data_IF_142926378268
#
_entry.id   IF_142926378268
#
_cell.length_a   1.000
_cell.length_b   1.000
_cell.length_c   1.000
_cell.angle_alpha   90.00
_cell.angle_beta   90.00
_cell.angle_gamma   90.00
#
_symmetry.space_group_name_H-M   'P 1'
#
loop_
_entity.id
_entity.type
_entity.pdbx_description
1 polymer ?
#
# COMPACT_ATOMS: atom_id res chain seq x y z
N UNK A 1 21.52 -8.94 -0.02
CA UNK A 1 21.93 -10.36 -1.00
C UNK A 1 20.88 -11.16 -1.06
N UNK A 2 20.48 -12.06 -1.70
CA UNK A 2 19.71 -13.56 -1.48
C UNK A 2 20.12 -14.42 -0.07
N UNK A 3 19.66 -14.88 0.75
CA UNK A 3 19.74 -15.22 1.94
C UNK A 3 20.01 -14.16 3.15
N UNK A 4 20.28 -13.27 2.96
CA UNK A 4 20.81 -12.25 4.19
C UNK A 4 19.45 -12.34 5.29
N UNK A 5 19.96 -12.07 6.34
CA UNK A 5 18.95 -12.00 7.66
C UNK A 5 18.39 -10.19 7.89
N UNK A 6 16.86 -10.01 7.79
CA UNK A 6 16.76 -9.02 8.00
C UNK A 6 15.53 -8.83 9.17
N UNK A 7 15.22 -7.96 9.95
CA UNK A 7 14.83 -7.41 11.04
C UNK A 7 13.55 -6.74 10.55
N UNK A 8 12.05 -6.42 10.76
CA UNK A 8 11.18 -5.75 10.41
C UNK A 8 11.10 -5.26 12.06
N UNK A 9 11.05 -4.19 12.38
CA UNK A 9 10.47 -3.60 13.65
C UNK A 9 9.14 -3.30 12.98
N UNK A 10 8.04 -2.94 13.90
CA UNK A 10 7.05 -2.18 13.81
C UNK A 10 6.15 -1.79 14.82
N UNK A 11 5.80 -0.36 15.50
CA UNK A 11 5.41 0.48 16.18
C UNK A 11 4.27 1.31 15.99
N UNK A 12 3.31 1.55 16.66
CA UNK A 12 2.38 2.10 17.10
C UNK A 12 2.43 3.95 16.81
N UNK A 13 2.69 5.10 16.18
CA UNK A 13 3.02 6.10 15.82
C UNK A 13 1.96 6.77 16.61
N UNK A 14 0.70 6.86 16.32
CA UNK A 14 -0.39 7.04 16.50
C UNK A 14 -1.66 6.42 17.09
N UNK A 15 -2.61 6.92 17.57
CA UNK A 15 -4.25 6.53 17.76
C UNK A 15 -5.01 7.60 17.61
N UNK A 16 -6.12 7.78 16.83
CA UNK A 16 -7.27 8.23 16.52
C UNK A 16 -8.66 7.88 16.69
N UNK A 17 -9.56 8.32 17.12
CA UNK A 17 -10.87 7.78 17.45
C UNK A 17 -11.52 6.21 16.44
N UNK A 18 -10.63 6.77 14.72
CA UNK A 18 -11.23 5.70 14.28
C UNK A 18 -9.87 4.83 13.40
N UNK A 19 -8.93 5.48 13.91
CA UNK A 19 -7.72 4.80 13.13
C UNK A 19 -6.81 4.73 14.18
N UNK A 20 -5.36 3.98 13.28
CA UNK A 20 -4.31 3.77 13.83
C UNK A 20 -3.02 3.89 12.89
N UNK A 21 -2.47 4.82 13.44
CA UNK A 21 -0.88 5.10 12.33
C UNK A 21 0.21 4.19 12.61
N UNK A 22 1.14 3.09 11.94
CA UNK A 22 1.64 2.27 11.87
C UNK A 22 3.04 2.68 11.09
N UNK A 23 3.97 2.68 11.87
CA UNK A 23 5.55 2.78 11.41
C UNK A 23 6.28 1.22 11.14
N UNK A 24 7.17 0.93 10.01
CA UNK A 24 7.60 0.00 9.44
C UNK A 24 9.39 0.45 9.37
N UNK A 25 10.40 -0.13 9.99
CA UNK A 25 11.53 -0.39 9.41
C UNK A 25 12.18 -1.63 9.16
N UNK A 26 12.53 -1.48 8.25
CA UNK A 26 12.94 -2.52 7.35
C UNK A 26 14.70 -2.22 7.97
N UNK A 27 15.87 -3.81 8.22
CA UNK A 27 16.78 -3.48 8.51
C UNK A 27 17.45 -4.88 8.35
N UNK A 28 19.02 -5.04 8.25
CA UNK A 28 19.73 -6.10 8.34
C UNK A 28 20.25 -6.45 9.67
N UNK A 29 20.06 -8.11 10.14
CA UNK A 29 20.44 -8.68 11.32
C UNK A 29 21.78 -8.03 11.18
N UNK A 30 22.25 -7.52 12.11
CA UNK A 30 24.13 -7.60 12.36
C UNK A 30 24.40 -8.35 13.90
N UNK A 31 25.07 -8.80 13.94
CA UNK A 31 25.99 -9.33 15.03
C UNK A 31 26.93 -8.88 15.78
N UNK A 32 27.65 -7.87 15.10
CA UNK A 32 27.84 -6.87 15.74
C UNK A 32 27.84 -5.61 16.34
N UNK A 33 28.77 -4.74 16.75
CA UNK A 33 28.17 -2.86 17.59
C UNK A 33 27.93 -2.65 15.94
N UNK A 34 27.92 -2.16 15.05
CA UNK A 34 27.83 -1.59 13.70
C UNK A 34 26.05 -1.37 13.74
N UNK A 35 25.83 -0.28 13.37
CA UNK A 35 24.79 0.14 13.51
C UNK A 35 24.03 -0.93 11.96
N UNK A 36 22.67 -1.34 11.96
CA UNK A 36 22.35 -2.45 11.23
C UNK A 36 21.92 -1.62 9.95
N UNK A 37 22.54 -1.61 8.79
CA UNK A 37 21.68 -1.14 7.34
C UNK A 37 20.64 -1.47 7.09
N UNK A 38 19.67 0.21 7.37
CA UNK A 38 18.32 0.44 6.88
C UNK A 38 18.20 -0.07 5.30
N UNK A 39 17.39 -0.81 5.49
CA UNK A 39 16.74 -1.57 3.79
C UNK A 39 15.61 0.18 3.42
N UNK A 40 14.54 0.08 4.34
CA UNK A 40 13.52 1.03 3.98
C UNK A 40 12.81 0.91 5.25
N UNK A 41 11.60 2.27 4.96
CA UNK A 41 10.49 2.50 5.83
C UNK A 41 9.25 2.40 5.61
N UNK A 42 8.23 2.29 5.96
CA UNK A 42 7.05 2.01 5.93
C UNK A 42 5.95 2.81 6.60
N UNK A 43 4.98 3.31 6.28
CA UNK A 43 3.85 3.87 6.92
C UNK A 43 2.14 3.58 6.41
N UNK A 44 1.67 2.82 7.61
CA UNK A 44 0.11 2.51 7.19
C UNK A 44 -0.45 3.19 8.11
N UNK A 45 -1.80 3.13 7.84
CA UNK A 45 -3.19 3.25 8.44
C UNK A 45 -4.31 2.85 8.37
N UNK A 46 -4.31 2.54 9.64
CA UNK A 46 -5.59 1.43 9.64
C UNK A 46 -6.93 1.40 10.35
N UNK A 47 -7.64 1.04 9.79
CA UNK A 47 -9.06 1.87 10.12
C UNK A 47 -9.68 0.42 11.47
N UNK A 48 -10.45 0.79 12.21
CA UNK A 48 -11.21 -0.23 13.19
C UNK A 48 -12.73 -0.09 12.56
N UNK A 49 -13.09 -1.15 12.40
CA UNK A 49 -14.40 -1.53 11.67
C UNK A 49 -15.05 -2.58 12.47
N UNK A 50 -16.10 -2.53 13.04
CA UNK A 50 -17.03 -3.45 13.02
C UNK A 50 -17.57 -4.52 12.10
N UNK A 51 -17.51 -5.91 12.17
CA UNK A 51 -17.50 -7.25 11.10
C UNK A 51 -18.76 -7.00 10.86
N UNK A 52 -19.63 -6.92 11.59
CA UNK A 52 -21.17 -7.49 11.30
C UNK A 52 -21.62 -5.92 10.51
N UNK A 53 -21.79 -4.95 11.16
CA UNK A 53 -22.18 -4.03 11.38
C UNK A 53 -21.62 -2.39 9.91
N UNK A 54 -20.46 -3.27 9.85
CA UNK A 54 -19.83 -2.68 8.74
C UNK A 54 -19.22 -1.30 9.24
N UNK A 55 -19.21 -0.75 10.18
CA UNK A 55 -19.21 0.47 10.66
C UNK A 55 -17.85 0.86 11.85
N UNK A 56 -17.40 2.49 11.23
CA UNK A 56 -16.26 2.52 12.18
C UNK A 56 -16.62 2.13 13.71
N UNK A 57 -15.84 1.88 14.54
CA UNK A 57 -15.68 1.67 15.72
C UNK A 57 -14.56 2.62 16.70
N UNK A 58 -14.63 2.85 17.55
CA UNK A 58 -13.99 3.89 18.95
C UNK A 58 -12.67 2.58 19.06
N UNK A 59 -11.92 2.83 18.84
CA UNK A 59 -10.76 2.19 19.48
C UNK A 59 -10.37 2.16 20.95
N UNK A 60 -10.46 3.85 21.51
CA UNK A 60 -10.81 4.20 23.01
C UNK A 60 -11.47 3.59 23.58
N UNK A 61 -12.98 3.24 23.15
CA UNK A 61 -13.58 2.40 24.09
C UNK A 61 -13.52 0.73 24.07
N UNK A 62 -12.15 -0.19 23.34
CA UNK A 62 -11.68 -1.51 22.71
C UNK A 62 -10.63 -1.42 24.24
N UNK A 63 -11.63 -2.99 24.93
CA UNK A 63 -10.09 -2.78 26.15
C UNK A 63 -9.74 -1.63 27.36
N UNK A 64 -10.95 -0.70 27.22
CA UNK A 64 -10.79 0.65 28.09
C UNK A 64 -9.38 1.23 27.62
N UNK A 65 -9.17 1.22 26.25
CA UNK A 65 -8.52 2.32 25.62
C UNK A 65 -7.24 2.07 25.40
N UNK A 66 -7.14 0.54 25.83
CA UNK A 66 -5.48 -0.02 26.15
C UNK A 66 -4.21 0.39 24.64
N UNK A 67 -5.12 0.86 23.91
CA UNK A 67 -3.72 1.28 22.12
C UNK A 67 -3.67 2.30 22.64
N UNK A 68 -3.69 3.47 23.76
CA UNK A 68 -2.53 4.07 24.26
C UNK A 68 -1.19 3.71 25.18
N UNK A 69 -0.96 2.91 25.48
CA UNK A 69 0.10 2.14 26.59
C UNK A 69 0.72 2.03 25.42
N UNK A 70 0.43 1.91 23.99
CA UNK A 70 1.37 1.28 22.73
C UNK A 70 1.94 1.72 22.01
N UNK A 71 1.41 3.34 21.97
CA UNK A 71 1.87 4.56 21.30
C UNK A 71 3.47 4.54 21.96
N UNK A 72 4.26 4.95 20.27
CA UNK A 72 5.67 5.05 20.53
C UNK A 72 5.86 6.62 19.89
N UNK A 73 5.27 7.48 20.23
CA UNK A 73 5.25 9.26 18.86
C UNK A 73 6.79 9.27 19.25
N UNK A 74 7.48 9.12 19.98
CA UNK A 74 8.78 9.42 20.22
C UNK A 74 9.78 8.89 19.51
N UNK A 75 9.57 7.82 19.39
CA UNK A 75 10.34 6.90 17.84
C UNK A 75 10.43 7.27 16.35
N UNK A 76 11.37 7.68 15.88
CA UNK A 76 11.30 8.64 14.34
C UNK A 76 11.23 8.10 13.50
N UNK A 77 9.85 8.24 12.23
CA UNK A 77 10.13 7.34 11.03
C UNK A 77 10.45 8.76 9.99
N UNK A 78 11.59 8.62 9.17
CA UNK A 78 11.87 9.56 8.66
C UNK A 78 10.61 10.02 6.89
N UNK A 79 10.29 8.59 6.96
CA UNK A 79 9.24 8.85 5.56
C UNK A 79 8.14 9.93 6.05
N UNK A 80 7.82 10.82 4.89
CA UNK A 80 6.63 11.36 4.87
C UNK A 80 5.58 11.06 4.82
N UNK A 81 4.32 10.93 5.35
CA UNK A 81 3.22 10.62 5.65
C UNK A 81 2.52 10.62 3.63
N UNK A 82 1.88 9.62 3.63
CA UNK A 82 1.40 9.40 1.75
C UNK A 82 -0.16 10.17 1.97
N UNK A 83 0.29 10.76 0.83
CA UNK A 83 -0.76 12.46 -0.19
C UNK A 83 -1.57 11.72 -0.61
N UNK A 84 -2.74 12.50 -0.27
CA UNK A 84 -3.89 11.39 -1.45
C UNK A 84 -3.63 11.68 -2.95
N UNK A 85 -3.25 10.80 -3.54
CA UNK A 85 -3.44 10.11 -5.02
C UNK A 85 -4.41 10.94 -5.52
N UNK A 86 -4.70 11.43 -6.66
CA UNK A 86 -4.77 12.46 -7.57
C UNK A 86 -4.88 12.09 -8.95
N UNK A 87 -5.87 11.58 -9.30
CA UNK A 87 -5.55 10.81 -10.75
C UNK A 87 -5.98 12.56 -12.21
N UNK A 88 -5.30 12.44 -12.79
CA UNK A 88 -5.37 13.49 -13.93
C UNK A 88 -6.56 12.87 -14.86
N UNK A 89 -6.08 13.60 -15.81
CA UNK A 89 -7.32 13.74 -16.94
C UNK A 89 -6.72 12.79 -18.31
N UNK A 90 -5.10 12.32 -18.11
CA UNK A 90 -4.04 11.18 -18.86
C UNK A 90 -4.67 10.16 -19.03
N UNK A 91 -5.41 9.64 -17.74
CA UNK A 91 -4.70 8.57 -17.32
C UNK A 91 -5.64 7.07 -18.39
N UNK A 92 -4.80 6.40 -18.74
CA UNK A 92 -5.21 5.29 -20.02
C UNK A 92 -5.25 3.98 -19.39
N UNK A 93 -6.54 3.36 -19.43
CA UNK A 93 -6.31 1.53 -19.47
C UNK A 93 -5.73 1.14 -20.00
N UNK A 94 -4.69 0.33 -19.34
CA UNK A 94 -3.20 -0.38 -20.06
C UNK A 94 -3.35 -1.62 -19.90
N UNK A 95 -4.45 -1.93 -18.44
CA UNK A 95 -4.55 -3.83 -18.30
C UNK A 95 -5.63 -3.59 -17.89
N UNK A 96 -6.21 -5.34 -18.13
CA UNK A 96 -7.57 -5.40 -17.37
C UNK A 96 -7.25 -7.41 -16.95
N UNK A 97 -7.26 -7.38 -15.78
CA UNK A 97 -7.44 -8.77 -15.34
C UNK A 97 -8.76 -9.53 -14.85
N UNK A 98 -9.05 -10.86 -14.92
CA UNK A 98 -9.82 -11.34 -14.35
C UNK A 98 -9.37 -11.56 -12.78
N UNK A 99 -9.97 -12.04 -11.86
CA UNK A 99 -10.08 -12.36 -10.16
C UNK A 99 -10.40 -13.65 -10.04
N UNK A 100 -8.98 -14.48 -9.40
CA UNK A 100 -9.19 -15.88 -9.57
C UNK A 100 -8.93 -16.05 -7.78
N UNK A 101 -9.33 -17.56 -7.17
CA UNK A 101 -9.00 -18.04 -5.97
C UNK A 101 -7.99 -18.00 -5.72
N UNK A 102 -6.68 -17.89 -6.40
CA UNK A 102 -5.61 -17.42 -5.58
C UNK A 102 -4.76 -15.73 -5.35
N UNK A 103 -5.84 -15.04 -5.27
CA UNK A 103 -5.81 -13.54 -5.36
C UNK A 103 -6.23 -13.43 -3.92
N UNK A 104 -7.40 -14.64 -3.41
CA UNK A 104 -8.47 -13.92 -2.34
C UNK A 104 -7.93 -14.68 -1.05
N UNK A 105 -8.03 -13.61 -0.26
CA UNK A 105 -8.03 -13.72 1.31
C UNK A 105 -8.49 -14.57 2.23
N UNK A 106 -8.45 -14.87 4.09
CA UNK A 106 -9.24 -15.54 4.45
C UNK A 106 -10.91 -15.23 4.52
N UNK A 107 -10.41 -13.48 4.26
CA UNK A 107 -11.79 -13.02 4.32
C UNK A 107 -12.94 -13.19 3.35
N UNK A 108 -12.52 -13.92 2.21
CA UNK A 108 -13.15 -13.49 0.55
C UNK A 108 -13.04 -12.26 0.13
N UNK A 109 -11.87 -11.57 0.17
CA UNK A 109 -11.66 -10.47 -0.31
C UNK A 109 -10.22 -10.74 -1.22
N UNK A 110 -10.39 -9.83 -2.28
CA UNK A 110 -9.00 -9.92 -2.86
C UNK A 110 -7.80 -9.62 -2.34
N UNK A 111 -7.13 -10.34 -1.72
CA UNK A 111 -5.56 -10.09 -0.73
C UNK A 111 -5.27 -8.35 -1.31
N UNK A 112 -4.81 -7.91 -0.41
CA UNK A 112 -4.39 -6.03 -0.54
C UNK A 112 -2.94 -6.28 -1.22
N UNK A 113 -2.47 -7.56 -0.92
CA UNK A 113 -0.41 -7.76 -1.46
C UNK A 113 -1.09 -8.03 -3.11
N UNK A 114 -2.17 -8.55 -3.39
CA UNK A 114 -1.98 -8.71 -4.86
C UNK A 114 -2.23 -7.57 -5.77
N UNK A 115 -3.10 -6.95 -5.39
CA UNK A 115 -2.73 -5.17 -6.11
C UNK A 115 -1.43 -4.79 -6.27
N UNK A 116 -0.19 -4.48 -5.06
CA UNK A 116 0.56 -4.28 -5.42
C UNK A 116 1.56 -5.28 -6.49
N UNK A 117 1.56 -6.66 -6.21
CA UNK A 117 1.93 -7.30 -7.33
C UNK A 117 1.54 -7.14 -8.48
N UNK A 118 0.06 -6.83 -9.01
CA UNK A 118 -0.69 -6.44 -10.35
C UNK A 118 0.19 -5.12 -10.79
N UNK A 119 -0.31 -4.06 -9.31
CA UNK A 119 0.41 -2.56 -9.84
C UNK A 119 1.98 -2.84 -10.71
N UNK A 120 2.98 -3.40 -9.71
CA UNK A 120 4.38 -3.55 -10.02
C UNK A 120 4.50 -4.34 -11.36
N UNK A 121 3.67 -5.43 -11.97
CA UNK A 121 3.86 -6.08 -13.02
C UNK A 121 3.36 -5.12 -14.19
N UNK A 122 2.82 -3.81 -13.87
CA UNK A 122 2.62 -2.95 -15.34
C UNK A 122 3.90 -2.74 -16.11
N UNK A 123 5.16 -2.73 -15.01
CA UNK A 123 6.43 -2.45 -15.74
C UNK A 123 7.31 -3.72 -15.78
N UNK A 124 7.91 -3.73 -17.04
CA UNK A 124 8.44 -4.93 -17.06
C UNK A 124 9.80 -4.84 -16.60
N UNK A 125 10.33 -6.08 -17.38
CA UNK A 125 12.10 -6.40 -16.17
C UNK A 125 13.50 -5.76 -16.76
N UNK A 126 13.11 -5.43 -18.20
CA UNK A 126 14.10 -3.90 -18.41
C UNK A 126 14.19 -2.62 -18.07
N UNK A 127 12.48 -2.48 -17.68
CA UNK A 127 12.38 -1.03 -16.62
C UNK A 127 12.90 -1.34 -15.34
N UNK A 128 12.29 -2.49 -14.94
CA UNK A 128 13.05 -2.52 -13.21
C UNK A 128 14.98 -2.92 -13.50
N UNK A 129 15.92 -3.19 -14.23
CA UNK A 129 16.56 -2.77 -14.91
C UNK A 129 17.64 -2.20 -14.78
N UNK A 130 16.36 -1.19 -15.26
CA UNK A 130 17.43 0.83 -15.16
C UNK A 130 16.82 1.44 -14.19
N UNK A 131 15.83 1.07 -13.54
CA UNK A 131 15.08 1.99 -12.37
C UNK A 131 14.93 1.39 -10.96
N UNK A 132 15.07 2.21 -10.05
CA UNK A 132 14.64 2.13 -8.74
C UNK A 132 13.12 2.07 -7.91
N UNK A 133 12.72 1.49 -7.92
CA UNK A 133 11.59 1.87 -6.83
C UNK A 133 11.70 2.41 -5.39
N UNK A 134 11.45 3.73 -5.31
CA UNK A 134 11.91 4.84 -4.33
C UNK A 134 10.71 4.76 -3.40
N UNK A 135 9.72 4.73 -3.81
CA UNK A 135 8.39 5.43 -3.04
C UNK A 135 7.16 4.68 -3.62
N UNK A 136 6.66 3.69 -3.04
CA UNK A 136 5.36 3.29 -3.28
C UNK A 136 4.42 3.81 -2.34
N UNK A 137 3.12 4.02 -2.47
CA UNK A 137 2.14 4.64 -2.22
C UNK A 137 0.75 3.71 -2.28
N UNK A 138 -0.08 3.80 -1.70
CA UNK A 138 -1.34 2.88 -1.73
C UNK A 138 -2.59 3.19 -0.84
N UNK A 139 -3.48 3.42 -1.62
CA UNK A 139 -4.73 3.37 -0.25
C UNK A 139 -5.64 2.60 -1.63
N UNK A 140 -6.99 1.61 -0.40
CA UNK A 140 -7.60 0.79 -0.69
C UNK A 140 -9.11 1.54 -0.67
N UNK A 141 -9.84 1.55 -1.38
CA UNK A 141 -11.33 2.62 -1.51
C UNK A 141 -12.30 1.66 -1.55
N UNK A 142 -12.21 0.40 -1.76
CA UNK A 142 -13.55 -0.30 -1.78
C UNK A 142 -12.42 -1.36 -2.16
N UNK A 143 -13.56 -2.92 -1.67
CA UNK A 143 -13.13 -4.17 -1.54
C UNK A 143 -13.36 -5.04 -3.08
N UNK A 144 -12.62 -5.92 -3.79
CA UNK A 144 -12.95 -6.86 -4.62
C UNK A 144 -13.17 -8.29 -4.14
N UNK A 145 -13.87 -9.09 -5.01
CA UNK A 145 -14.10 -10.52 -4.54
C UNK A 145 -13.54 -11.38 -5.87
N UNK A 146 -13.74 -12.70 -5.98
CA UNK A 146 -13.27 -13.43 -6.99
C UNK A 146 -14.40 -12.95 -7.90
N UNK A 147 -13.95 -13.24 -9.30
CA UNK A 147 -14.64 -13.14 -10.39
C UNK A 147 -14.74 -11.73 -10.31
N UNK A 148 -14.30 -10.73 -9.68
CA UNK A 148 -14.61 -9.28 -10.08
C UNK A 148 -13.62 -9.07 -11.74
N UNK A 149 -13.68 -8.39 -12.36
CA UNK A 149 -12.93 -7.56 -13.56
C UNK A 149 -12.14 -6.45 -13.06
N UNK A 150 -10.42 -6.68 -13.19
CA UNK A 150 -9.98 -5.36 -12.50
C UNK A 150 -9.51 -4.48 -13.42
N UNK A 151 -9.73 -3.52 -13.93
CA UNK A 151 -9.57 -2.27 -14.56
C UNK A 151 -7.97 -1.47 -14.46
N UNK A 152 -6.93 -1.52 -14.89
CA UNK A 152 -5.96 -0.63 -14.10
C UNK A 152 -5.69 0.24 -15.17
N UNK A 153 -5.93 1.72 -14.66
CA UNK A 153 -5.63 2.78 -15.51
C UNK A 153 -3.82 3.24 -14.77
N UNK A 154 -3.29 3.62 -15.70
CA UNK A 154 -1.82 4.25 -15.52
C UNK A 154 -1.54 6.03 -16.18
N UNK A 155 -1.09 6.95 -15.70
CA UNK A 155 -0.82 8.13 -15.68
C UNK A 155 0.50 8.38 -15.44
N UNK A 156 1.43 8.91 -16.12
CA UNK A 156 2.72 9.33 -15.57
C UNK A 156 3.24 11.14 -15.55
N UNK A 157 2.49 11.04 -13.89
CA UNK A 157 2.44 12.15 -13.72
C UNK A 157 3.68 13.45 -13.61
N UNK A 158 5.03 12.75 -13.45
CA UNK A 158 6.63 13.84 -13.57
C UNK A 158 7.61 12.83 -14.60
N UNK A 159 7.97 13.46 -15.33
CA UNK A 159 9.37 12.55 -16.11
C UNK A 159 10.24 14.06 -15.91
N UNK A 160 11.27 13.59 -14.90
CA UNK A 160 12.56 14.52 -14.84
C UNK A 160 13.57 13.62 -15.27
N UNK A 161 14.91 14.43 -15.66
CA UNK A 161 15.90 13.41 -16.13
C UNK A 161 16.23 12.46 -15.44
N UNK A 162 16.22 12.05 -14.04
CA UNK A 162 16.14 10.77 -13.08
C UNK A 162 15.34 10.24 -12.61
N UNK A 163 14.23 11.05 -12.38
CA UNK A 163 13.00 10.31 -11.47
C UNK A 163 11.50 10.33 -12.50
N UNK A 164 11.03 9.35 -12.41
CA UNK A 164 9.59 9.29 -13.01
C UNK A 164 8.41 8.69 -11.53
N UNK A 165 7.30 9.41 -11.99
CA UNK A 165 6.55 9.33 -10.97
C UNK A 165 5.28 8.74 -11.80
N UNK A 166 4.57 7.39 -11.45
CA UNK A 166 3.29 7.50 -11.96
C UNK A 166 1.71 7.19 -10.78
N UNK A 167 0.75 7.66 -11.38
CA UNK A 167 -0.46 7.30 -10.54
C UNK A 167 -1.16 6.19 -11.32
N UNK A 168 -1.58 5.43 -10.88
CA UNK A 168 -2.96 4.11 -10.68
C UNK A 168 -3.91 4.05 -10.12
N UNK A 169 -4.80 3.63 -10.52
CA UNK A 169 -6.12 4.16 -10.29
C UNK A 169 -6.07 2.38 -11.17
N UNK A 170 -7.23 1.14 -9.79
CA UNK A 170 -7.78 0.55 -10.06
C UNK A 170 -9.08 0.20 -9.93
N UNK A 171 -10.04 -0.22 -10.71
CA UNK A 171 -11.54 0.25 -11.13
C UNK A 171 -11.91 -1.16 -10.88
N UNK A 172 -13.06 -1.72 -10.53
CA UNK A 172 -13.71 -2.78 -11.11
C UNK A 172 -15.53 -2.47 -11.73
N UNK A 173 -16.06 -3.44 -12.27
CA UNK A 173 -17.20 -3.74 -13.12
C UNK A 173 -18.33 -4.03 -11.65
N UNK A 174 -18.92 -2.95 -11.37
CA UNK A 174 -20.25 -3.12 -10.83
C UNK A 174 -21.48 -4.22 -11.20
N UNK A 175 -21.47 -5.29 -9.68
CA UNK A 175 -22.44 -6.24 -10.42
C UNK A 175 -23.51 -6.26 -11.19
N UNK A 176 -24.15 -5.23 -11.73
CA UNK A 176 -25.18 -5.06 -12.09
C UNK A 176 -25.02 -3.54 -12.79
N UNK A 177 -24.30 -2.88 -12.93
CA UNK A 177 -24.05 -1.79 -13.84
C UNK A 177 -22.79 -1.15 -14.86
N UNK A 178 -22.85 -0.76 -15.67
CA UNK A 178 -21.93 -0.32 -16.34
C UNK A 178 -21.12 0.59 -15.79
N UNK A 179 -21.24 1.05 -14.40
CA UNK A 179 -20.14 2.13 -14.03
C UNK A 179 -19.01 1.14 -13.47
N UNK A 180 -18.28 1.84 -13.27
CA UNK A 180 -16.99 1.33 -12.75
C UNK A 180 -17.02 1.72 -11.09
N UNK A 181 -16.32 0.80 -10.35
CA UNK A 181 -16.04 1.08 -8.92
C UNK A 181 -14.55 1.31 -8.92
N UNK A 182 -14.68 2.18 -7.82
CA UNK A 182 -12.64 2.43 -7.76
C UNK A 182 -12.54 1.60 -6.62
N UNK A 183 -11.38 1.05 -6.74
CA UNK A 183 -11.56 -0.07 -5.24
C UNK A 183 -9.76 0.66 -4.83
N UNK A 184 -8.76 0.72 -5.83
CA UNK A 184 -7.46 1.64 -5.55
C UNK A 184 -6.97 2.71 -5.90
N UNK A 185 -5.89 3.27 -5.58
CA UNK A 185 -5.56 4.43 -5.60
C UNK A 185 -4.00 4.07 -5.46
N UNK A 186 -3.04 4.26 -6.24
CA UNK A 186 -1.53 4.03 -6.06
C UNK A 186 -0.47 4.94 -6.59
N UNK A 187 0.51 5.40 -6.09
CA UNK A 187 1.37 6.23 -7.08
C UNK A 187 2.97 5.55 -6.51
N UNK A 188 3.66 5.41 -7.55
CA UNK A 188 4.67 4.69 -7.76
C UNK A 188 6.04 5.59 -8.18
N UNK A 189 6.79 5.90 -7.72
CA UNK A 189 8.57 6.96 -7.90
C UNK A 189 9.32 6.23 -8.13
N UNK A 190 10.24 6.34 -9.31
CA UNK A 190 11.04 5.55 -9.91
C UNK A 190 12.39 6.28 -9.59
N UNK A 191 13.94 5.91 -9.18
CA UNK A 191 14.70 6.72 -10.12
C UNK A 191 15.66 5.89 -11.33
N UNK A 192 15.98 6.29 -12.14
CA UNK A 192 16.88 5.98 -12.83
C UNK A 192 17.84 5.98 -12.16
N UNK A 193 18.82 4.59 -12.44
CA UNK A 193 20.31 3.85 -12.29
C UNK A 193 21.05 5.07 -12.79
#
# INVERSE_FOLDING_TARGET
>A
KSYDRFVVETWCESAMKYFTSRDFKICGKTSSSEEAKVYGYGKSVWAMIDTETRQPVDIFEIHDGLIKEYIDSEKPCPIQASSRVKMGKDAKLVRTIDTYYHDVDVNGHINSVKYIEHILDLFDLDYYKNHFLQRFEIAYVAESHQGDQLHFYLEETSEAEKMQEYCIKITKNGKNDANEVEVVRSKAKFIKN
#
